data_IF_238941675973
#
_entry.id   IF_238941675973
#
_cell.length_a   1.000
_cell.length_b   1.000
_cell.length_c   1.000
_cell.angle_alpha   90.00
_cell.angle_beta   90.00
_cell.angle_gamma   90.00
#
_symmetry.space_group_name_H-M   'P 1'
#
loop_
_entity.id
_entity.type
_entity.pdbx_description
1 polymer ?
#
# COMPACT_ATOMS: atom_id res chain seq x y z
N UNK A 1 28.65 -9.09 -0.42
CA UNK A 1 27.56 -8.07 -0.24
C UNK A 1 26.94 -8.30 -1.32
N UNK A 2 26.19 -8.84 -0.83
CA UNK A 2 24.92 -9.47 -2.11
C UNK A 2 23.81 -8.40 -1.29
N UNK A 3 23.09 -7.12 -2.12
CA UNK A 3 22.11 -6.48 -1.32
C UNK A 3 21.01 -7.80 -2.11
N UNK A 4 20.07 -8.09 -1.54
CA UNK A 4 18.68 -8.16 -1.85
C UNK A 4 17.64 -6.66 -2.39
N UNK A 5 17.80 -7.26 -3.31
CA UNK A 5 16.99 -6.06 -3.94
C UNK A 5 15.08 -6.31 -3.65
N UNK A 6 14.35 -5.63 -3.49
CA UNK A 6 13.11 -6.05 -3.36
C UNK A 6 12.25 -6.32 -4.40
N UNK A 7 11.22 -7.42 -4.77
CA UNK A 7 10.54 -8.15 -5.83
C UNK A 7 9.98 -6.84 -5.70
N UNK A 8 9.53 -5.84 -5.93
CA UNK A 8 8.57 -4.78 -7.10
C UNK A 8 9.05 -5.17 -8.46
N UNK A 9 7.49 -5.82 -9.05
CA UNK A 9 7.73 -5.84 -10.71
C UNK A 9 8.56 -4.76 -11.21
N UNK A 10 9.17 -4.89 -12.13
CA UNK A 10 10.15 -4.30 -13.10
C UNK A 10 9.66 -2.72 -12.95
N UNK A 11 10.61 -2.22 -12.20
CA UNK A 11 9.75 -0.24 -12.20
C UNK A 11 9.63 -0.06 -13.45
N UNK A 12 8.68 1.12 -14.07
CA UNK A 12 9.13 2.09 -14.97
C UNK A 12 10.40 2.58 -15.25
N UNK A 13 10.88 2.60 -16.37
CA UNK A 13 12.20 3.37 -16.71
C UNK A 13 11.68 4.71 -17.23
N UNK A 14 12.55 5.47 -16.81
CA UNK A 14 12.29 6.88 -17.22
C UNK A 14 13.26 7.76 -18.07
N UNK A 15 13.50 7.67 -19.58
CA UNK A 15 14.52 8.00 -20.83
C UNK A 15 14.67 9.74 -21.30
N UNK A 16 15.37 10.56 -20.81
CA UNK A 16 15.66 12.12 -21.53
C UNK A 16 16.11 11.99 -22.43
N UNK A 17 16.21 12.49 -24.13
CA UNK A 17 16.87 12.19 -25.14
C UNK A 17 17.11 13.29 -25.55
N UNK A 18 18.10 13.64 -25.85
CA UNK A 18 19.06 14.73 -26.33
C UNK A 18 19.63 14.85 -27.73
N UNK A 19 19.35 15.89 -28.48
CA UNK A 19 19.82 16.29 -29.75
C UNK A 19 20.66 17.39 -29.69
N UNK A 20 21.42 17.99 -28.53
CA UNK A 20 22.03 19.13 -28.22
C UNK A 20 20.98 20.37 -28.10
N UNK A 21 19.85 20.42 -28.13
CA UNK A 21 18.98 21.32 -28.27
C UNK A 21 19.07 21.47 -26.70
N UNK A 22 18.01 22.99 -26.41
CA UNK A 22 17.94 23.32 -25.25
C UNK A 22 16.56 22.52 -24.31
N UNK A 23 16.01 21.46 -25.47
CA UNK A 23 14.72 20.74 -24.76
C UNK A 23 15.08 19.60 -25.38
N UNK A 24 14.33 18.34 -24.76
CA UNK A 24 14.67 17.15 -24.90
C UNK A 24 14.06 17.14 -26.32
N UNK A 25 14.93 16.22 -27.14
CA UNK A 25 14.67 15.48 -28.58
C UNK A 25 13.10 14.76 -28.66
N UNK A 26 13.37 13.97 -27.08
CA UNK A 26 12.56 13.05 -26.81
C UNK A 26 12.83 12.54 -25.51
N UNK A 27 11.25 11.84 -25.28
CA UNK A 27 10.75 11.80 -23.62
C UNK A 27 10.46 10.54 -23.71
N UNK A 28 11.00 9.11 -23.14
CA UNK A 28 10.68 8.17 -23.33
C UNK A 28 10.45 7.24 -22.31
N UNK A 29 9.54 6.30 -22.05
CA UNK A 29 9.53 5.46 -21.17
C UNK A 29 9.30 4.31 -21.10
N UNK A 30 10.02 3.04 -20.33
CA UNK A 30 9.58 1.74 -20.49
C UNK A 30 9.24 0.92 -19.15
N UNK A 31 8.30 0.48 -20.21
CA UNK A 31 7.50 -0.32 -18.83
C UNK A 31 7.53 -1.90 -19.60
N UNK A 32 8.00 -2.83 -18.36
CA UNK A 32 8.73 -4.10 -19.00
C UNK A 32 9.28 -4.11 -20.23
N UNK A 33 8.91 -4.84 -21.42
CA UNK A 33 9.26 -5.04 -22.77
C UNK A 33 9.01 -3.71 -23.45
N UNK A 34 8.22 -3.36 -23.27
CA UNK A 34 7.20 -2.06 -23.95
C UNK A 34 8.25 -0.53 -23.59
N UNK A 35 8.61 0.16 -24.87
CA UNK A 35 9.43 1.46 -25.07
C UNK A 35 7.90 2.37 -25.58
N UNK A 36 7.81 3.41 -25.23
CA UNK A 36 6.82 4.26 -25.64
C UNK A 36 7.32 5.91 -25.73
N UNK A 37 7.00 6.86 -25.93
CA UNK A 37 7.32 8.33 -26.29
C UNK A 37 6.67 8.80 -26.12
N UNK A 38 6.54 10.29 -25.13
CA UNK A 38 5.54 11.21 -25.24
C UNK A 38 5.94 11.83 -26.10
N UNK A 39 4.34 11.80 -27.18
CA UNK A 39 4.28 12.99 -28.18
C UNK A 39 3.67 14.08 -27.80
N UNK A 40 3.80 15.32 -28.58
CA UNK A 40 3.43 16.45 -28.48
C UNK A 40 2.13 16.91 -27.92
N UNK A 41 0.94 15.88 -28.25
CA UNK A 41 -0.16 15.72 -27.91
C UNK A 41 0.15 15.27 -26.07
N UNK A 42 1.07 15.05 -25.40
CA UNK A 42 1.12 14.46 -24.39
C UNK A 42 0.74 12.71 -24.10
N UNK A 43 0.34 12.17 -25.35
CA UNK A 43 -0.20 10.78 -25.15
C UNK A 43 1.13 10.15 -25.49
N UNK A 44 0.90 8.39 -24.68
CA UNK A 44 2.20 7.95 -25.04
C UNK A 44 1.83 7.27 -26.52
N UNK A 45 3.59 6.64 -27.41
CA UNK A 45 2.96 6.41 -28.65
C UNK A 45 3.93 5.14 -28.72
N UNK A 46 4.04 4.12 -29.46
CA UNK A 46 5.13 3.40 -29.27
C UNK A 46 6.50 3.34 -30.30
N UNK A 47 7.81 3.80 -28.85
CA UNK A 47 9.07 3.54 -29.74
C UNK A 47 9.80 3.00 -29.74
N UNK A 48 11.52 3.11 -30.48
CA UNK A 48 12.19 2.17 -30.56
C UNK A 48 13.36 3.13 -30.68
N UNK A 49 13.87 4.40 -29.85
CA UNK A 49 14.36 5.22 -29.84
C UNK A 49 15.68 4.84 -28.85
N UNK A 50 15.52 3.67 -28.45
CA UNK A 50 16.67 3.41 -26.86
C UNK A 50 16.72 1.74 -27.74
N UNK A 51 16.67 1.34 -28.92
CA UNK A 51 17.03 0.11 -28.81
C UNK A 51 18.18 0.58 -30.26
N UNK A 52 18.11 1.77 -30.93
CA UNK A 52 18.67 2.07 -32.22
C UNK A 52 19.46 3.82 -31.97
N UNK A 53 19.29 4.22 -30.92
CA UNK A 53 20.07 5.83 -30.87
C UNK A 53 20.90 6.64 -31.91
N UNK A 54 20.22 7.28 -32.53
CA UNK A 54 21.34 8.03 -33.42
C UNK A 54 22.73 8.14 -32.18
N UNK A 55 23.69 8.42 -33.52
CA UNK A 55 25.42 8.94 -32.00
C UNK A 55 25.60 9.71 -31.97
N UNK A 56 24.60 11.00 -32.61
CA UNK A 56 24.51 12.24 -31.94
C UNK A 56 23.41 12.70 -30.51
N UNK A 57 23.19 11.66 -30.48
CA UNK A 57 22.20 11.89 -29.18
C UNK A 57 22.34 11.45 -27.67
N UNK A 58 22.13 12.13 -26.93
CA UNK A 58 22.61 11.52 -25.11
C UNK A 58 21.30 11.00 -25.19
N UNK A 59 21.28 9.86 -24.24
CA UNK A 59 19.97 9.54 -23.77
C UNK A 59 20.72 9.58 -22.28
N UNK A 60 20.18 9.89 -20.90
CA UNK A 60 19.64 9.80 -19.93
C UNK A 60 18.62 8.85 -19.05
N UNK A 61 18.79 7.96 -18.43
CA UNK A 61 18.05 7.87 -17.24
C UNK A 61 17.81 8.10 -16.10
N UNK A 62 16.62 8.68 -16.21
CA UNK A 62 16.37 10.04 -14.72
C UNK A 62 15.14 9.32 -13.71
N UNK A 63 15.03 9.77 -12.27
CA UNK A 63 14.01 9.45 -11.88
C UNK A 63 12.73 10.03 -12.51
N UNK A 64 11.44 9.37 -12.04
CA UNK A 64 9.98 9.83 -12.61
C UNK A 64 9.69 11.14 -12.17
N UNK A 65 10.33 11.95 -10.81
CA UNK A 65 9.65 13.11 -10.30
C UNK A 65 10.44 14.18 -11.97
N UNK A 66 11.75 13.77 -12.05
CA UNK A 66 12.88 14.51 -12.99
C UNK A 66 12.40 14.31 -14.36
N UNK A 67 11.95 13.72 -14.60
CA UNK A 67 11.18 12.96 -16.28
C UNK A 67 10.13 14.10 -16.64
N UNK A 68 9.13 14.06 -15.41
CA UNK A 68 8.06 15.05 -15.67
C UNK A 68 8.45 16.13 -15.87
N UNK A 69 9.02 16.94 -15.29
CA UNK A 69 9.83 18.52 -15.04
C UNK A 69 10.50 18.94 -16.30
N UNK A 70 11.59 17.75 -17.51
CA UNK A 70 11.20 17.64 -18.71
C UNK A 70 10.14 17.93 -19.75
N UNK A 71 8.95 17.01 -19.18
CA UNK A 71 8.02 16.59 -20.23
C UNK A 71 7.22 17.77 -20.32
N UNK A 72 6.96 18.12 -19.08
CA UNK A 72 6.18 20.00 -18.81
C UNK A 72 6.93 20.64 -19.64
N UNK A 73 8.22 21.26 -19.49
CA UNK A 73 8.48 22.20 -20.24
C UNK A 73 8.90 21.75 -21.60
N UNK A 74 9.06 21.06 -22.24
CA UNK A 74 8.97 20.53 -23.48
C UNK A 74 7.64 20.83 -24.05
N UNK A 75 6.53 20.76 -23.54
CA UNK A 75 5.24 20.52 -24.09
C UNK A 75 4.75 21.86 -23.38
N UNK A 76 5.38 22.69 -22.55
CA UNK A 76 4.80 24.07 -22.22
C UNK A 76 5.39 25.27 -23.63
N UNK A 77 6.70 25.17 -24.04
CA UNK A 77 7.14 25.64 -25.39
C UNK A 77 6.55 24.92 -26.65
N UNK A 78 6.70 23.71 -26.74
CA UNK A 78 5.63 23.41 -28.24
C UNK A 78 3.96 24.34 -28.11
N UNK A 79 3.41 24.43 -26.76
CA UNK A 79 2.33 24.87 -27.08
C UNK A 79 2.04 26.37 -26.82
N UNK A 80 3.22 26.83 -26.97
CA UNK A 80 3.17 28.29 -26.25
C UNK A 80 2.13 28.99 -27.00
N UNK A 81 1.52 29.75 -26.67
CA UNK A 81 0.64 30.81 -27.49
C UNK A 81 -0.97 30.04 -27.63
N UNK A 82 -1.21 29.02 -26.93
CA UNK A 82 -2.56 28.85 -27.04
C UNK A 82 -3.14 29.25 -26.22
N UNK A 83 -4.96 29.37 -26.27
CA UNK A 83 -5.47 30.51 -25.58
C UNK A 83 -5.65 30.25 -23.78
N UNK A 84 -5.99 28.81 -24.08
CA UNK A 84 -6.33 28.28 -22.57
C UNK A 84 -5.31 27.15 -22.10
N UNK A 85 -5.47 27.04 -20.95
CA UNK A 85 -4.77 26.12 -19.83
C UNK A 85 -5.09 25.38 -19.44
N UNK A 86 -4.52 23.83 -19.03
CA UNK A 86 -4.87 22.79 -18.40
C UNK A 86 -3.65 22.48 -17.22
N UNK A 87 -4.86 22.52 -16.15
CA UNK A 87 -4.01 22.41 -14.83
C UNK A 87 -3.95 21.06 -14.25
N UNK A 88 -2.61 20.25 -14.02
CA UNK A 88 -3.03 19.23 -13.38
C UNK A 88 -2.34 18.74 -11.82
N UNK A 89 -2.30 17.99 -11.17
CA UNK A 89 -2.28 17.27 -9.70
C UNK A 89 -0.66 16.84 -10.02
N UNK A 90 -0.14 17.00 -9.40
CA UNK A 90 1.54 16.37 -9.51
C UNK A 90 1.86 15.60 -8.37
N UNK A 91 0.66 14.89 -7.59
CA UNK A 91 0.32 13.93 -6.31
C UNK A 91 -0.10 12.73 -6.00
N UNK A 92 -0.18 12.64 -7.72
CA UNK A 92 -0.33 11.30 -7.86
C UNK A 92 0.25 10.66 -9.38
N UNK A 93 0.56 9.25 -9.07
CA UNK A 93 1.65 8.83 -9.87
C UNK A 93 1.41 9.60 -11.29
N UNK A 94 3.02 10.15 -11.97
CA UNK A 94 2.91 10.97 -12.88
C UNK A 94 2.23 10.16 -14.53
N UNK A 95 1.84 8.92 -14.56
CA UNK A 95 2.15 8.17 -15.40
C UNK A 95 1.02 8.52 -16.26
N UNK A 96 -0.24 9.56 -16.06
CA UNK A 96 -1.50 10.09 -16.92
C UNK A 96 -1.30 11.67 -16.42
N UNK A 97 -1.14 11.93 -17.57
CA UNK A 97 -2.03 14.00 -17.99
C UNK A 97 -3.37 13.30 -18.38
N UNK A 98 -4.31 12.85 -17.40
CA UNK A 98 -5.86 12.29 -17.06
C UNK A 98 -5.99 13.56 -16.01
N UNK A 99 -5.38 13.59 -15.08
CA UNK A 99 -5.72 13.79 -14.39
C UNK A 99 -5.53 15.96 -14.21
N UNK A 100 -6.75 16.14 -14.72
CA UNK A 100 -6.67 17.52 -14.78
C UNK A 100 -7.87 17.66 -14.17
N UNK A 101 -7.03 18.88 -12.87
CA UNK A 101 -7.77 19.44 -11.77
C UNK A 101 -8.07 20.90 -11.82
N UNK A 102 -7.76 21.63 -12.72
CA UNK A 102 -8.44 22.66 -13.20
C UNK A 102 -7.92 23.32 -14.79
N UNK A 103 -9.53 23.70 -15.53
CA UNK A 103 -9.26 24.57 -16.75
C UNK A 103 -9.04 25.97 -16.55
N UNK A 104 -8.19 26.45 -17.36
CA UNK A 104 -8.61 27.71 -17.50
C UNK A 104 -8.38 28.30 -18.98
N UNK A 105 -9.52 29.09 -18.69
CA UNK A 105 -9.39 30.10 -20.20
C UNK A 105 -9.43 31.91 -20.27
N UNK A 106 -9.12 32.42 -21.03
CA UNK A 106 -9.26 34.27 -21.25
C UNK A 106 -10.12 34.64 -22.23
N UNK A 107 -10.46 35.12 -21.44
CA UNK A 107 -11.86 36.06 -22.17
C UNK A 107 -11.61 37.14 -22.08
N UNK A 108 -11.91 38.55 -23.27
CA UNK A 108 -11.87 39.97 -22.61
C UNK A 108 -10.20 40.34 -21.89
N UNK A 109 -9.39 39.55 -21.84
CA UNK A 109 -8.43 39.83 -20.81
C UNK A 109 -8.42 39.41 -19.78
N UNK A 110 -9.37 38.59 -19.02
CA UNK A 110 -9.68 38.00 -17.94
C UNK A 110 -9.11 36.80 -17.73
N UNK A 111 -9.17 36.32 -16.95
CA UNK A 111 -8.92 34.78 -16.43
C UNK A 111 -9.73 34.30 -15.79
N UNK A 112 -10.74 32.99 -16.45
CA UNK A 112 -11.77 32.33 -15.84
C UNK A 112 -11.60 31.02 -15.78
N UNK A 113 -11.59 31.01 -14.42
CA UNK A 113 -11.56 29.15 -13.66
C UNK A 113 -12.21 28.38 -13.62
N UNK A 114 -12.16 26.98 -14.19
CA UNK A 114 -13.01 26.05 -13.56
C UNK A 114 -12.43 25.03 -13.23
N UNK A 115 -12.08 24.45 -12.24
CA UNK A 115 -12.00 23.38 -11.26
C UNK A 115 -12.42 23.02 -9.96
N UNK A 116 -11.86 21.72 -9.77
CA UNK A 116 -12.26 20.49 -8.92
C UNK A 116 -11.97 20.80 -7.28
N UNK A 117 -10.64 22.29 -7.59
CA UNK A 117 -10.80 22.71 -5.55
C UNK A 117 -10.86 24.50 -6.04
N UNK A 118 -11.29 24.44 -6.65
CA UNK A 118 -12.01 26.03 -7.14
C UNK A 118 -13.46 26.54 -7.17
N UNK A 119 -14.33 25.69 -7.84
CA UNK A 119 -15.21 25.79 -7.80
C UNK A 119 -16.56 24.98 -7.67
N UNK A 120 -16.49 24.69 -6.30
CA UNK A 120 -17.72 23.35 -5.82
C UNK A 120 -18.78 23.03 -6.38
N UNK A 121 -19.17 24.43 -6.92
CA UNK A 121 -20.53 24.33 -7.85
C UNK A 121 -20.22 24.32 -9.30
N UNK A 122 -18.89 24.08 -9.79
CA UNK A 122 -18.74 23.95 -11.57
C UNK A 122 -19.16 25.02 -12.04
N UNK A 123 -18.65 26.21 -11.57
CA UNK A 123 -19.12 27.69 -12.38
C UNK A 123 -17.64 28.23 -12.24
N UNK A 124 -17.87 28.74 -13.93
CA UNK A 124 -16.37 29.69 -13.98
C UNK A 124 -16.34 30.86 -12.82
N UNK A 125 -15.05 30.82 -12.58
CA UNK A 125 -14.47 32.43 -11.64
C UNK A 125 -13.88 32.75 -12.20
N UNK A 126 -14.03 34.31 -12.33
CA UNK A 126 -12.88 35.27 -13.07
C UNK A 126 -11.64 35.23 -11.79
N UNK A 127 -10.69 34.96 -11.84
CA UNK A 127 -9.56 35.86 -11.21
C UNK A 127 -8.13 34.95 -11.46
N UNK A 128 -6.89 35.84 -10.65
CA UNK A 128 -5.60 35.53 -10.71
C UNK A 128 -5.13 34.13 -10.02
N UNK A 129 -4.90 33.03 -10.25
CA UNK A 129 -4.54 31.79 -9.65
C UNK A 129 -2.64 31.82 -9.86
N UNK A 130 -2.33 31.15 -8.27
CA UNK A 130 -1.09 30.80 -8.40
C UNK A 130 -1.21 29.29 -7.66
N UNK A 131 -1.01 28.17 -8.24
CA UNK A 131 -1.21 26.50 -7.97
C UNK A 131 0.31 26.27 -7.91
N UNK A 132 0.55 26.26 -6.98
CA UNK A 132 1.85 25.44 -6.20
C UNK A 132 2.10 24.22 -6.42
N UNK A 133 3.45 23.64 -7.20
CA UNK A 133 3.18 22.63 -6.76
C UNK A 133 2.28 21.41 -8.13
N UNK A 134 1.23 22.31 -9.09
CA UNK A 134 0.95 21.73 -10.41
C UNK A 134 1.67 22.09 -12.10
N UNK A 135 1.04 21.25 -12.54
CA UNK A 135 2.29 21.33 -14.21
C UNK A 135 0.43 22.19 -14.52
N UNK A 136 1.31 23.40 -15.01
CA UNK A 136 0.06 24.33 -16.49
C UNK A 136 0.34 24.22 -17.85
N UNK A 137 -0.22 23.34 -18.37
CA UNK A 137 -0.35 23.08 -20.05
C UNK A 137 -1.02 23.91 -20.60
N UNK A 138 -0.71 24.87 -21.39
CA UNK A 138 -1.37 25.27 -22.37
C UNK A 138 -1.85 24.43 -23.65
N UNK A 139 -3.50 24.48 -23.88
CA UNK A 139 -4.32 24.07 -24.15
C UNK A 139 -5.19 24.35 -25.28
N UNK A 140 -5.66 23.86 -26.86
CA UNK A 140 -6.62 24.67 -27.27
C UNK A 140 -7.89 24.84 -26.93
N UNK A 141 -9.12 25.57 -27.44
CA UNK A 141 -10.64 25.34 -27.08
C UNK A 141 -10.59 24.27 -26.90
N UNK A 142 -10.61 23.54 -28.02
CA UNK A 142 -10.68 22.37 -28.45
C UNK A 142 -10.99 21.26 -27.13
N UNK A 143 -9.70 20.91 -27.11
CA UNK A 143 -8.88 20.32 -25.95
C UNK A 143 -9.81 21.02 -24.44
N UNK A 144 -9.93 22.49 -24.47
CA UNK A 144 -10.28 22.77 -22.91
C UNK A 144 -12.27 22.17 -23.02
N UNK A 145 -12.68 22.32 -24.28
CA UNK A 145 -14.15 21.34 -24.20
C UNK A 145 -13.92 20.02 -23.75
N UNK A 146 -13.20 19.17 -24.27
CA UNK A 146 -12.23 17.96 -23.53
C UNK A 146 -12.22 17.57 -22.20
N UNK A 147 -11.51 18.83 -21.81
CA UNK A 147 -10.65 18.54 -20.37
C UNK A 147 -12.07 19.12 -19.37
N UNK A 148 -12.60 20.16 -19.76
CA UNK A 148 -13.35 20.84 -18.90
C UNK A 148 -14.14 19.59 -17.80
N UNK A 149 -14.71 18.71 -18.50
CA UNK A 149 -15.23 17.86 -18.15
C UNK A 149 -14.70 17.12 -16.83
N UNK A 150 -13.56 16.48 -17.25
CA UNK A 150 -12.48 16.19 -16.05
C UNK A 150 -12.17 17.02 -14.81
N UNK A 151 -12.37 18.29 -14.92
CA UNK A 151 -11.62 19.48 -14.00
C UNK A 151 -12.98 19.68 -13.31
N UNK A 152 -14.43 18.97 -13.90
CA UNK A 152 -15.36 19.55 -13.25
C UNK A 152 -15.68 18.00 -11.91
N UNK A 153 -16.25 18.62 -11.06
CA UNK A 153 -16.84 17.11 -9.62
C UNK A 153 -17.80 16.95 -10.53
N UNK A 154 -18.10 15.41 -10.63
CA UNK A 154 -19.70 15.09 -11.11
C UNK A 154 -20.06 14.99 -9.41
N UNK A 155 -21.84 15.11 -9.55
CA UNK A 155 -22.42 14.86 -8.46
C UNK A 155 -22.76 13.31 -8.07
N UNK A 156 -22.63 12.95 -7.19
CA UNK A 156 -22.74 11.62 -6.92
C UNK A 156 -24.53 11.30 -6.54
N UNK A 157 -25.04 10.18 -6.94
CA UNK A 157 -25.83 9.63 -6.43
C UNK A 157 -26.13 7.89 -6.52
N UNK A 158 -26.71 7.65 -5.01
CA UNK A 158 -27.32 6.22 -4.75
C UNK A 158 -28.48 5.96 -5.13
N UNK A 159 -29.03 4.98 -6.26
CA UNK A 159 -30.26 4.83 -6.85
C UNK A 159 -30.55 3.63 -6.21
N UNK A 160 -31.66 3.28 -5.31
CA UNK A 160 -32.15 2.03 -4.72
C UNK A 160 -33.83 1.88 -5.24
N UNK A 161 -34.15 0.40 -5.68
CA UNK A 161 -35.24 0.00 -6.00
C UNK A 161 -36.12 0.39 -4.17
N UNK A 162 -36.92 0.20 -4.64
CA UNK A 162 -38.55 0.37 -3.37
C UNK A 162 -38.17 -0.44 -2.49
N UNK A 163 -37.73 -1.72 -2.72
CA UNK A 163 -37.29 -2.29 -1.60
C UNK A 163 -36.05 -2.42 -0.93
N UNK A 164 -35.37 -1.28 -1.00
CA UNK A 164 -34.13 -0.26 -0.70
C UNK A 164 -32.78 -0.85 -0.98
N UNK A 165 -33.15 -1.82 -1.99
CA UNK A 165 -31.93 -2.85 -2.55
C UNK A 165 -31.12 -2.08 -3.45
N UNK A 166 -29.87 -1.61 -3.15
CA UNK A 166 -28.77 -1.21 -3.74
C UNK A 166 -29.10 -1.25 -5.63
N UNK A 167 -29.94 -0.51 -6.31
CA UNK A 167 -29.88 -0.60 -8.06
C UNK A 167 -28.75 0.00 -8.81
N UNK A 168 -27.81 1.17 -8.60
CA UNK A 168 -26.73 1.54 -9.04
C UNK A 168 -25.73 2.74 -8.27
N UNK A 169 -25.04 2.62 -8.20
CA UNK A 169 -24.61 4.14 -8.48
C UNK A 169 -24.35 5.42 -9.33
N UNK A 170 -24.50 6.33 -9.41
CA UNK A 170 -24.67 7.47 -10.41
C UNK A 170 -23.77 8.62 -10.16
N UNK A 171 -23.34 8.67 -11.38
CA UNK A 171 -22.46 10.15 -11.43
C UNK A 171 -22.98 10.65 -12.71
N UNK A 172 -23.13 12.31 -11.90
CA UNK A 172 -23.75 13.38 -13.06
C UNK A 172 -22.36 14.24 -13.27
N UNK A 173 -22.12 14.36 -14.68
CA UNK A 173 -21.37 15.57 -14.90
C UNK A 173 -22.54 16.49 -16.08
N UNK A 174 -22.85 17.98 -15.99
CA UNK A 174 -23.79 18.79 -17.09
C UNK A 174 -23.59 17.74 -18.37
N UNK A 175 -23.43 17.31 -18.85
CA UNK A 175 -23.11 16.62 -20.44
C UNK A 175 -23.64 15.32 -20.20
N UNK A 176 -24.14 14.31 -18.89
CA UNK A 176 -24.09 13.31 -19.27
C UNK A 176 -24.25 12.47 -17.65
N UNK A 177 -25.02 11.59 -17.92
CA UNK A 177 -25.70 10.54 -16.83
C UNK A 177 -25.09 9.29 -16.84
N UNK A 178 -23.86 8.69 -16.00
CA UNK A 178 -23.71 7.56 -16.12
C UNK A 178 -24.16 6.76 -14.95
N UNK A 179 -24.46 5.00 -15.24
CA UNK A 179 -24.80 4.22 -13.60
C UNK A 179 -23.47 3.17 -13.66
N UNK A 180 -23.13 2.86 -13.11
CA UNK A 180 -22.50 2.17 -12.18
C UNK A 180 -23.28 0.94 -11.45
N UNK A 181 -23.61 -0.08 -12.81
CA UNK A 181 -24.79 -1.03 -13.08
C UNK A 181 -24.49 -2.39 -11.82
N UNK A 182 -25.24 -3.29 -11.90
CA UNK A 182 -25.41 -4.57 -11.37
C UNK A 182 -24.33 -5.51 -12.27
N UNK A 183 -24.02 -4.73 -13.61
CA UNK A 183 -23.03 -5.58 -14.52
C UNK A 183 -21.68 -4.90 -13.78
N UNK A 184 -21.32 -4.49 -12.88
CA UNK A 184 -20.08 -3.89 -12.65
C UNK A 184 -18.95 -3.04 -13.66
N UNK A 185 -20.12 -2.57 -14.59
CA UNK A 185 -19.63 -1.31 -15.02
C UNK A 185 -20.24 -0.02 -15.42
N UNK A 186 -19.56 1.01 -15.85
CA UNK A 186 -20.32 2.14 -16.27
C UNK A 186 -20.97 2.63 -17.74
N UNK A 187 -21.98 2.65 -17.47
CA UNK A 187 -22.69 2.78 -18.80
C UNK A 187 -23.88 3.91 -18.36
N UNK A 188 -24.03 4.99 -20.09
CA UNK A 188 -25.02 5.67 -20.19
C UNK A 188 -26.38 5.51 -19.20
N UNK A 189 -26.93 6.20 -18.73
CA UNK A 189 -28.06 6.37 -17.54
C UNK A 189 -29.09 7.34 -17.89
N UNK A 190 -30.45 7.08 -17.15
CA UNK A 190 -31.66 7.90 -17.36
C UNK A 190 -32.38 7.54 -16.08
N UNK A 191 -31.44 6.34 -15.00
CA UNK A 191 -31.64 6.49 -13.64
C UNK A 191 -32.33 7.57 -12.48
N UNK A 192 -31.88 8.94 -12.50
CA UNK A 192 -32.41 9.85 -11.94
C UNK A 192 -33.73 10.42 -12.45
N UNK A 193 -34.17 10.29 -13.55
CA UNK A 193 -35.27 10.60 -13.88
C UNK A 193 -36.48 9.80 -13.64
N UNK A 194 -36.33 8.49 -13.14
CA UNK A 194 -37.38 7.29 -13.14
C UNK A 194 -38.11 7.80 -11.35
N UNK A 195 -39.08 7.99 -11.71
CA UNK A 195 -40.37 8.27 -10.60
C UNK A 195 -40.50 6.74 -9.52
N UNK A 196 -40.08 5.22 -10.02
CA UNK A 196 -40.16 4.37 -9.35
C UNK A 196 -38.83 3.76 -8.39
N UNK A 197 -37.74 4.96 -8.64
CA UNK A 197 -36.48 4.88 -8.24
C UNK A 197 -36.56 5.91 -6.57
N UNK A 198 -35.80 5.12 -5.74
CA UNK A 198 -35.15 6.09 -4.78
C UNK A 198 -34.06 6.64 -5.04
N UNK A 199 -33.83 7.74 -5.35
CA UNK A 199 -32.70 8.55 -5.66
C UNK A 199 -31.81 9.63 -4.42
N UNK A 200 -30.92 9.64 -3.96
CA UNK A 200 -30.33 10.12 -2.78
C UNK A 200 -29.04 10.67 -3.74
N UNK A 201 -28.79 12.20 -3.24
CA UNK A 201 -27.29 12.49 -3.03
C UNK A 201 -25.88 12.40 -2.16
N UNK A 202 -24.76 12.23 -3.05
CA UNK A 202 -23.98 11.46 -2.01
C UNK A 202 -22.91 12.09 -1.89
N UNK A 203 -22.21 12.42 -0.76
CA UNK A 203 -20.82 13.60 -0.66
C UNK A 203 -19.82 12.47 -1.01
N UNK A 204 -19.11 13.13 -1.59
CA UNK A 204 -17.75 12.62 -2.66
C UNK A 204 -17.28 11.65 -1.74
N UNK A 205 -17.10 11.76 -0.43
CA UNK A 205 -16.30 10.94 0.41
C UNK A 205 -16.58 9.87 0.48
N UNK A 206 -18.49 9.64 -0.07
CA UNK A 206 -19.07 8.38 0.43
C UNK A 206 -19.18 7.65 -1.28
N UNK A 207 -18.69 8.10 -2.47
CA UNK A 207 -18.78 7.53 -3.66
C UNK A 207 -17.95 6.15 -3.63
N UNK A 208 -16.72 6.66 -3.45
CA UNK A 208 -16.46 4.97 -3.25
C UNK A 208 -16.61 4.18 -2.92
N UNK A 209 -17.26 3.99 -1.68
CA UNK A 209 -18.25 3.37 -0.44
C UNK A 209 -19.20 2.75 -1.29
N UNK A 210 -20.19 3.75 -2.08
CA UNK A 210 -21.62 2.73 -2.40
C UNK A 210 -21.13 2.24 -3.74
N UNK A 211 -19.92 2.11 -4.36
CA UNK A 211 -19.45 1.53 -5.73
C UNK A 211 -19.30 0.30 -5.38
N UNK A 212 -18.25 0.23 -4.04
CA UNK A 212 -17.54 -1.38 -2.74
C UNK A 212 -19.21 -1.72 -2.71
N UNK A 213 -20.02 -1.03 -1.96
CA UNK A 213 -21.48 -1.55 -1.59
C UNK A 213 -22.36 -2.43 -2.79
N UNK A 214 -22.48 -1.58 -4.01
CA UNK A 214 -22.99 -2.59 -5.22
C UNK A 214 -22.01 -3.49 -5.43
N UNK A 215 -21.06 -3.98 -5.38
CA UNK A 215 -19.51 -4.56 -5.94
C UNK A 215 -19.70 -5.55 -5.42
N UNK A 216 -19.75 -5.62 -3.92
CA UNK A 216 -19.94 -6.83 -2.57
C UNK A 216 -21.20 -7.42 -2.76
N UNK A 217 -22.47 -6.69 -2.97
CA UNK A 217 -24.51 -7.05 -3.62
C UNK A 217 -23.83 -7.87 -4.42
N UNK A 218 -23.96 -7.47 -5.70
CA UNK A 218 -23.67 -8.26 -7.03
C UNK A 218 -22.82 -9.34 -6.60
N UNK A 219 -21.65 -9.60 -6.12
CA UNK A 219 -20.86 -10.51 -5.81
C UNK A 219 -21.62 -11.60 -4.95
N UNK A 220 -21.90 -11.35 -4.14
CA UNK A 220 -22.46 -12.33 -2.92
C UNK A 220 -23.97 -12.69 -3.61
N UNK A 221 -24.89 -11.98 -4.68
CA UNK A 221 -25.70 -12.61 -4.79
C UNK A 221 -25.11 -13.50 -6.15
N UNK A 222 -24.38 -13.53 -6.91
CA UNK A 222 -23.90 -14.80 -7.65
C UNK A 222 -23.15 -15.61 -7.09
N UNK A 223 -22.57 -15.11 -5.98
CA UNK A 223 -21.90 -16.38 -4.77
C UNK A 223 -23.29 -17.17 -4.72
N UNK A 224 -24.53 -16.57 -3.48
CA UNK A 224 -25.02 -17.12 -3.38
C UNK A 224 -26.08 -18.29 -4.55
N UNK A 225 -26.24 -17.83 -5.75
CA UNK A 225 -26.99 -18.16 -6.93
C UNK A 225 -26.22 -19.32 -7.53
N UNK A 226 -24.79 -19.56 -7.27
CA UNK A 226 -24.17 -21.05 -7.83
C UNK A 226 -24.10 -21.81 -6.62
N UNK A 227 -24.27 -21.85 -5.66
CA UNK A 227 -23.77 -22.43 -4.35
C UNK A 227 -22.39 -22.61 -4.30
N UNK A 228 -22.01 -23.32 -2.72
CA UNK A 228 -21.10 -23.08 -2.56
C UNK A 228 -19.86 -22.28 -1.29
N UNK A 229 -18.75 -22.23 -1.84
CA UNK A 229 -18.13 -21.46 -0.64
C UNK A 229 -17.72 -20.18 -1.36
N UNK A 230 -17.69 -19.18 -0.32
CA UNK A 230 -17.82 -18.04 -1.05
C UNK A 230 -16.60 -17.25 -0.46
N UNK A 231 -15.34 -16.80 -1.76
CA UNK A 231 -14.31 -16.36 -1.90
C UNK A 231 -14.19 -14.78 -2.05
N UNK A 232 -12.88 -14.31 -1.54
CA UNK A 232 -12.38 -12.99 -0.56
C UNK A 232 -11.29 -12.73 -1.04
N UNK A 233 -10.71 -11.87 -1.13
CA UNK A 233 -9.66 -11.51 -1.13
C UNK A 233 -9.02 -10.58 -0.48
N UNK A 234 -8.26 -10.35 0.06
CA UNK A 234 -7.58 -9.05 1.18
C UNK A 234 -6.74 -8.31 0.96
N UNK A 235 -6.61 -6.94 0.96
CA UNK A 235 -5.95 -6.01 0.34
C UNK A 235 -5.13 -5.33 1.99
N UNK A 236 -4.47 -4.81 1.75
CA UNK A 236 -4.00 -3.47 2.86
C UNK A 236 -4.12 -1.77 2.18
N UNK A 237 -4.88 -1.48 2.70
CA UNK A 237 -4.93 -0.11 2.32
C UNK A 237 -4.29 1.07 3.01
N UNK A 238 -3.34 0.67 3.49
CA UNK A 238 -2.31 2.00 3.70
C UNK A 238 -0.95 1.66 3.03
N UNK A 239 -0.57 0.46 2.73
CA UNK A 239 0.78 0.62 1.82
C UNK A 239 0.80 -0.32 0.88
N UNK A 240 0.02 -1.19 0.20
CA UNK A 240 -0.58 -1.02 -1.55
C UNK A 240 -1.74 -1.35 -0.92
N UNK A 241 -2.86 -0.26 -1.62
CA UNK A 241 -3.70 -0.10 -1.86
C UNK A 241 -4.60 -1.00 -2.89
N UNK A 242 -3.46 -1.68 -3.73
CA UNK A 242 -3.88 -2.85 -4.87
C UNK A 242 -3.48 -4.48 -4.83
N UNK A 243 -2.52 -4.51 -3.23
CA UNK A 243 -1.48 -5.34 -2.85
C UNK A 243 -2.29 -6.48 -1.94
N UNK A 244 -3.31 -7.80 -3.62
CA UNK A 244 -3.78 -8.17 -2.50
C UNK A 244 -3.00 -9.74 -1.75
N UNK A 245 -2.96 -9.80 -0.63
CA UNK A 245 -2.05 -10.58 0.26
C UNK A 245 -2.54 -11.57 0.67
N UNK A 246 -4.05 -11.87 0.97
CA UNK A 246 -4.46 -12.99 1.40
C UNK A 246 -6.18 -13.33 0.64
N UNK A 247 -5.98 -14.64 0.47
CA UNK A 247 -7.40 -15.02 0.11
C UNK A 247 -7.96 -16.02 1.04
N UNK A 248 -9.45 -15.31 1.26
CA UNK A 248 -10.11 -16.35 2.52
C UNK A 248 -11.47 -17.01 1.67
N UNK A 249 -11.55 -18.18 1.74
CA UNK A 249 -13.13 -18.77 1.83
C UNK A 249 -13.89 -19.08 2.99
N UNK A 250 -15.39 -18.80 2.87
CA UNK A 250 -16.27 -18.85 4.03
C UNK A 250 -17.52 -19.92 3.45
N UNK A 251 -17.29 -21.39 4.22
CA UNK A 251 -17.82 -22.82 4.32
C UNK A 251 -18.41 -22.81 5.20
N UNK A 252 -20.26 -22.91 5.00
CA UNK A 252 -20.98 -23.00 5.98
C UNK A 252 -20.54 -21.97 7.21
N UNK A 253 -20.65 -22.32 8.03
CA UNK A 253 -20.41 -21.03 9.43
C UNK A 253 -18.76 -20.91 9.61
N UNK A 254 -17.91 -21.40 8.59
CA UNK A 254 -16.36 -21.37 8.51
C UNK A 254 -15.61 -20.32 8.09
N UNK A 255 -14.77 -19.61 8.22
CA UNK A 255 -14.04 -18.68 7.19
C UNK A 255 -12.29 -19.58 7.89
N UNK A 256 -11.97 -19.85 6.53
CA UNK A 256 -10.20 -19.92 6.23
C UNK A 256 -9.49 -19.15 5.30
N UNK A 257 -8.82 -19.17 5.84
CA UNK A 257 -7.22 -18.62 4.52
C UNK A 257 -6.35 -19.49 3.50
N UNK A 258 -6.14 -19.60 2.75
CA UNK A 258 -5.12 -20.11 1.95
C UNK A 258 -4.14 -20.14 2.77
N UNK A 259 -2.90 -21.42 2.69
CA UNK A 259 -1.97 -21.29 3.04
C UNK A 259 -0.62 -21.47 1.88
N UNK A 260 -1.36 -22.29 1.03
CA UNK A 260 -0.16 -22.27 -0.49
C UNK A 260 -0.67 -24.11 -0.25
N UNK A 261 -0.57 -24.68 0.97
CA UNK A 261 -1.22 -26.31 0.87
C UNK A 261 -2.08 -26.83 1.43
N UNK A 262 -2.70 -25.68 2.04
CA UNK A 262 -4.20 -26.05 2.19
C UNK A 262 -4.93 -24.36 2.46
N UNK A 263 -6.03 -25.18 3.41
CA UNK A 263 -7.04 -23.89 3.63
C UNK A 263 -6.96 -24.37 5.60
N UNK A 264 -6.75 -22.95 5.84
CA UNK A 264 -6.80 -23.29 7.35
C UNK A 264 -7.79 -22.62 8.20
N UNK A 265 -8.53 -22.74 9.38
CA UNK A 265 -9.25 -21.41 9.85
C UNK A 265 -9.10 -20.61 10.17
N UNK A 266 -9.52 -19.69 10.32
CA UNK A 266 -9.28 -18.06 10.39
C UNK A 266 -11.02 -16.84 10.62
N UNK A 267 -10.51 -16.18 11.02
CA UNK A 267 -11.25 -15.24 11.35
C UNK A 267 -10.92 -13.69 10.87
N UNK A 268 -10.56 -13.33 9.88
CA UNK A 268 -9.58 -12.15 9.29
C UNK A 268 -10.91 -11.28 8.81
N UNK A 269 -11.53 -12.35 7.95
CA UNK A 269 -12.41 -11.62 7.05
C UNK A 269 -13.75 -10.93 8.44
N UNK A 270 -14.36 -12.13 9.22
CA UNK A 270 -14.91 -11.46 10.23
C UNK A 270 -14.93 -10.32 11.10
N UNK A 271 -13.09 -9.93 11.40
CA UNK A 271 -12.47 -9.11 12.08
C UNK A 271 -12.39 -7.56 11.10
N UNK A 272 -12.21 -8.43 9.76
CA UNK A 272 -12.37 -6.57 8.80
C UNK A 272 -13.73 -5.90 8.92
N UNK A 273 -14.99 -7.21 8.54
CA UNK A 273 -16.06 -6.64 8.54
C UNK A 273 -16.62 -5.76 10.03
N UNK A 274 -16.22 -6.51 11.14
CA UNK A 274 -16.30 -5.70 11.93
C UNK A 274 -15.85 -4.72 12.79
N UNK A 275 -14.77 -4.29 11.75
CA UNK A 275 -14.02 -2.95 12.14
C UNK A 275 -12.80 -3.25 12.91
N UNK A 276 -12.63 -4.29 13.19
CA UNK A 276 -11.32 -4.80 14.18
C UNK A 276 -9.83 -4.00 13.15
N UNK A 277 -10.13 -4.24 12.11
CA UNK A 277 -8.90 -4.39 11.25
C UNK A 277 -8.78 -3.29 10.06
N UNK A 278 -9.38 -2.10 11.12
CA UNK A 278 -9.01 -0.70 10.07
C UNK A 278 -8.47 -0.90 8.79
N UNK A 279 -7.19 -1.05 8.47
CA UNK A 279 -6.24 -0.98 7.79
C UNK A 279 -6.58 -1.71 6.16
N UNK A 280 -7.37 -2.96 6.89
CA UNK A 280 -7.66 -3.77 5.83
C UNK A 280 -8.90 -4.02 5.27
N UNK A 281 -9.03 -4.30 3.70
CA UNK A 281 -9.93 -3.98 3.04
C UNK A 281 -10.62 -6.02 2.57
N UNK A 282 -11.51 -6.23 2.45
CA UNK A 282 -11.74 -7.66 1.38
C UNK A 282 -12.76 -6.92 0.30
N UNK A 283 -12.46 -7.86 -0.58
CA UNK A 283 -13.19 -7.75 -1.97
C UNK A 283 -13.90 -9.02 -2.26
N UNK A 284 -15.39 -9.44 -2.22
CA UNK A 284 -15.43 -10.75 -2.61
C UNK A 284 -15.22 -10.98 -4.21
N UNK A 285 -14.80 -12.04 -4.37
CA UNK A 285 -14.43 -12.56 -5.81
C UNK A 285 -15.16 -14.27 -6.21
N UNK A 286 -14.80 -14.64 -7.57
CA UNK A 286 -15.42 -15.62 -8.04
C UNK A 286 -14.35 -16.71 -7.74
N UNK A 287 -14.38 -18.09 -7.73
CA UNK A 287 -13.65 -19.02 -7.35
C UNK A 287 -12.23 -18.89 -8.13
N UNK A 288 -12.75 -18.61 -9.48
CA UNK A 288 -11.86 -18.20 -10.67
C UNK A 288 -10.87 -17.47 -10.30
N UNK A 289 -11.52 -16.40 -9.97
CA UNK A 289 -10.33 -15.25 -9.49
C UNK A 289 -9.72 -15.66 -8.19
N UNK A 290 -10.34 -15.91 -6.90
CA UNK A 290 -9.56 -16.93 -6.18
C UNK A 290 -8.13 -17.35 -6.67
N UNK A 291 -8.70 -18.56 -6.93
CA UNK A 291 -7.55 -19.48 -7.71
C UNK A 291 -6.17 -18.89 -8.45
N UNK A 292 -6.55 -18.06 -9.40
CA UNK A 292 -6.00 -17.06 -9.98
C UNK A 292 -4.70 -16.13 -9.21
N UNK A 293 -5.66 -15.32 -8.27
CA UNK A 293 -4.89 -14.67 -7.13
C UNK A 293 -4.19 -16.18 -6.86
N UNK A 294 -4.15 -17.20 -6.41
CA UNK A 294 -3.74 -18.33 -5.27
C UNK A 294 -2.12 -18.45 -6.30
N UNK A 295 -2.52 -18.66 -7.15
CA UNK A 295 -1.58 -19.26 -8.82
C UNK A 295 -0.43 -17.96 -8.84
N UNK A 296 -1.01 -17.11 -9.07
CA UNK A 296 0.07 -15.84 -8.69
C UNK A 296 0.65 -15.14 -7.66
N UNK A 297 0.62 -15.75 -6.60
CA UNK A 297 1.42 -15.66 -5.69
C UNK A 297 2.88 -16.50 -5.47
N UNK A 298 3.69 -16.39 -6.07
CA UNK A 298 5.04 -16.07 -6.14
C UNK A 298 5.79 -15.76 -5.18
N UNK A 299 6.10 -15.61 -3.81
CA UNK A 299 6.90 -15.32 -3.18
C UNK A 299 6.62 -15.38 -1.70
N UNK A 300 7.41 -15.43 -0.64
CA UNK A 300 7.33 -14.73 0.74
C UNK A 300 6.16 -14.77 1.08
N UNK A 301 5.48 -15.55 2.02
CA UNK A 301 4.15 -15.66 2.87
C UNK A 301 4.53 -15.68 4.26
N UNK A 302 3.76 -15.05 4.66
CA UNK A 302 3.64 -14.91 6.64
C UNK A 302 2.10 -14.92 7.24
N UNK A 303 2.32 -15.99 7.78
CA UNK A 303 0.83 -16.03 9.11
C UNK A 303 1.45 -16.13 10.23
N UNK A 304 0.62 -15.66 10.89
CA UNK A 304 0.05 -15.68 12.45
C UNK A 304 -0.70 -16.67 12.69
N UNK A 305 -0.19 -17.50 13.72
CA UNK A 305 -0.87 -18.77 14.47
C UNK A 305 -1.35 -17.76 15.49
N UNK A 306 -2.77 -18.19 16.24
CA UNK A 306 -3.25 -17.19 17.11
C UNK A 306 -4.23 -18.53 17.62
N UNK A 307 -4.25 -18.15 19.06
CA UNK A 307 -5.48 -18.81 19.99
C UNK A 307 -7.00 -18.26 19.87
N UNK A 308 -7.53 -18.71 19.95
CA UNK A 308 -8.98 -18.40 20.03
C UNK A 308 -9.38 -16.90 21.05
N UNK A 309 -10.38 -16.09 20.08
CA UNK A 309 -10.13 -14.76 20.78
C UNK A 309 -9.99 -14.69 22.33
N UNK A 310 -9.32 -14.11 22.53
CA UNK A 310 -8.97 -13.40 24.07
C UNK A 310 -8.67 -11.67 23.70
N UNK A 311 -8.14 -11.48 25.12
CA UNK A 311 -7.86 -9.95 24.63
C UNK A 311 -6.11 -9.95 24.61
N UNK A 312 -6.77 -9.60 23.09
CA UNK A 312 -4.83 -9.37 22.39
C UNK A 312 -3.81 -10.39 22.45
N UNK A 313 -3.92 -11.41 22.07
CA UNK A 313 -3.18 -12.47 22.37
C UNK A 313 -1.96 -12.17 21.34
N UNK A 314 -0.54 -12.87 22.19
CA UNK A 314 0.99 -12.82 21.25
C UNK A 314 0.05 -13.79 20.62
N UNK A 315 0.59 -14.29 19.44
CA UNK A 315 0.85 -15.01 18.18
C UNK A 315 1.47 -16.42 19.09
N UNK A 316 1.08 -17.24 19.12
CA UNK A 316 1.91 -18.84 19.32
C UNK A 316 2.84 -19.04 18.21
N UNK A 317 2.98 -18.49 17.59
CA UNK A 317 3.96 -18.47 16.05
C UNK A 317 4.22 -17.43 15.44
N UNK A 318 5.26 -17.23 14.44
CA UNK A 318 5.10 -15.79 13.18
C UNK A 318 5.37 -17.38 12.33
N UNK A 319 4.66 -17.70 11.07
CA UNK A 319 5.24 -19.03 10.33
C UNK A 319 5.13 -17.93 8.86
N UNK A 320 6.62 -17.90 8.39
CA UNK A 320 7.22 -17.93 7.32
C UNK A 320 6.93 -19.13 6.44
N UNK A 321 6.54 -18.89 4.83
CA UNK A 321 6.58 -20.20 4.02
C UNK A 321 7.21 -18.97 2.71
N UNK A 322 8.29 -19.85 2.06
CA UNK A 322 8.88 -19.81 1.35
C UNK A 322 9.07 -20.95 0.11
N UNK A 323 8.44 -20.76 -0.79
CA UNK A 323 8.37 -21.60 -1.76
C UNK A 323 7.68 -23.11 -0.98
N UNK A 324 7.95 -24.17 -0.66
CA UNK A 324 7.65 -25.37 -0.33
C UNK A 324 8.33 -25.53 1.20
N UNK A 325 9.25 -24.32 1.61
CA UNK A 325 9.75 -24.28 3.09
C UNK A 325 9.03 -23.20 3.90
N UNK A 326 8.34 -23.98 5.05
CA UNK A 326 8.30 -23.58 5.95
C UNK A 326 9.14 -23.43 7.24
N UNK A 327 9.14 -21.97 7.79
CA UNK A 327 9.57 -21.21 8.88
C UNK A 327 8.56 -21.14 9.92
N UNK A 328 9.08 -21.18 11.19
CA UNK A 328 8.32 -20.82 12.50
C UNK A 328 9.35 -19.84 13.39
N UNK A 329 8.76 -19.10 14.05
CA UNK A 329 9.43 -18.41 15.00
C UNK A 329 8.35 -18.48 15.99
N UNK A 330 8.33 -19.44 17.03
CA UNK A 330 7.65 -19.80 17.78
C UNK A 330 8.07 -19.19 19.64
N UNK A 331 7.88 -19.56 20.89
CA UNK A 331 8.45 -19.12 22.13
C UNK A 331 9.43 -19.45 22.32
N UNK A 332 10.34 -19.68 21.85
CA UNK A 332 11.54 -20.54 21.64
C UNK A 332 12.58 -19.56 20.71
N UNK A 333 11.94 -18.52 20.33
CA UNK A 333 12.92 -16.70 20.06
C UNK A 333 13.48 -17.53 18.65
N UNK A 334 13.46 -18.33 18.05
CA UNK A 334 14.78 -18.64 17.13
C UNK A 334 13.88 -19.27 15.39
N UNK A 335 14.05 -18.60 14.72
CA UNK A 335 13.76 -19.45 13.39
C UNK A 335 13.97 -20.98 13.09
N UNK A 336 13.07 -21.82 13.11
CA UNK A 336 13.24 -23.12 12.72
C UNK A 336 12.57 -23.86 11.57
N UNK A 337 12.90 -24.67 10.82
CA UNK A 337 12.10 -25.16 10.45
C UNK A 337 11.08 -26.05 10.39
N UNK A 338 9.51 -26.04 10.07
CA UNK A 338 8.34 -26.42 10.67
C UNK A 338 7.12 -26.88 9.80
N UNK A 339 6.07 -27.71 10.34
CA UNK A 339 5.14 -28.10 9.58
C UNK A 339 3.53 -27.40 10.01
N UNK A 340 3.69 -26.19 10.80
CA UNK A 340 2.56 -26.02 11.79
C UNK A 340 1.77 -25.53 11.28
N UNK A 341 1.12 -24.93 9.71
CA UNK A 341 0.16 -24.83 8.75
C UNK A 341 -0.23 -26.11 8.84
N UNK A 342 0.10 -27.46 8.30
CA UNK A 342 -0.33 -28.58 8.42
C UNK A 342 -1.45 -28.96 9.13
N UNK A 343 -0.44 -28.72 10.30
CA UNK A 343 -1.29 -29.17 11.56
C UNK A 343 -2.09 -27.92 12.34
N UNK A 344 -2.29 -27.34 12.26
CA UNK A 344 -3.22 -26.04 12.53
C UNK A 344 -4.72 -26.25 12.03
N UNK A 345 -4.71 -27.05 10.74
CA UNK A 345 -6.02 -27.63 10.31
C UNK A 345 -6.67 -28.37 11.11
N UNK A 346 -6.26 -29.02 11.74
CA UNK A 346 -6.64 -30.50 12.68
C UNK A 346 -6.59 -29.92 14.65
N UNK A 347 -6.10 -28.57 14.09
CA UNK A 347 -6.54 -28.13 16.03
C UNK A 347 -7.46 -27.38 16.38
N UNK A 348 -8.23 -27.80 17.25
CA UNK A 348 -9.78 -26.89 17.95
C UNK A 348 -9.27 -25.82 18.60
N UNK A 349 -9.72 -24.37 17.96
CA UNK A 349 -9.27 -22.96 18.37
C UNK A 349 -8.09 -22.57 18.44
N UNK A 350 -7.49 -22.64 17.23
CA UNK A 350 -6.26 -22.36 16.61
C UNK A 350 -6.35 -21.68 15.26
N UNK A 351 -6.53 -20.35 14.99
CA UNK A 351 -6.61 -19.76 13.76
C UNK A 351 -5.24 -19.25 13.34
N UNK A 352 -5.39 -19.66 11.77
CA UNK A 352 -4.46 -18.01 11.04
C UNK A 352 -4.90 -17.21 11.01
N UNK A 353 -4.14 -15.93 10.50
CA UNK A 353 -4.00 -15.33 10.16
C UNK A 353 -2.76 -14.40 9.17
N UNK A 354 -3.13 -14.73 7.76
CA UNK A 354 -1.96 -14.04 6.85
C UNK A 354 -1.91 -12.62 6.63
N UNK A 355 -0.45 -12.30 6.84
CA UNK A 355 -0.13 -10.67 7.21
C UNK A 355 0.43 -10.40 6.05
N UNK A 356 0.38 -9.20 5.45
CA UNK A 356 1.43 -8.74 4.33
C UNK A 356 2.90 -9.02 4.51
N UNK A 357 3.41 -9.06 3.35
CA UNK A 357 4.86 -9.30 3.49
C UNK A 357 5.78 -8.44 4.24
N UNK A 358 6.79 -8.41 4.99
CA UNK A 358 7.83 -7.47 5.62
C UNK A 358 6.95 -7.37 7.10
N UNK A 359 5.81 -7.89 7.48
CA UNK A 359 5.52 -7.81 8.73
C UNK A 359 5.60 -8.70 9.60
N UNK A 360 5.85 -9.95 8.96
CA UNK A 360 6.54 -11.26 9.89
C UNK A 360 7.92 -10.44 10.40
N UNK A 361 8.65 -10.19 10.53
CA UNK A 361 9.83 -9.24 11.61
C UNK A 361 9.19 -8.58 12.56
N UNK A 362 7.97 -7.52 12.49
CA UNK A 362 7.50 -6.38 13.29
C UNK A 362 6.69 -7.61 14.21
N UNK A 363 5.66 -8.78 14.01
CA UNK A 363 5.31 -9.81 14.92
C UNK A 363 6.35 -10.90 15.41
N UNK A 364 7.30 -11.05 14.90
CA UNK A 364 8.32 -11.99 15.55
C UNK A 364 9.17 -11.02 16.40
N UNK A 365 9.59 -9.69 16.31
CA UNK A 365 10.27 -8.87 17.34
C UNK A 365 9.16 -8.83 18.42
N UNK A 366 7.92 -8.30 18.12
CA UNK A 366 7.06 -7.93 19.33
C UNK A 366 6.96 -9.01 19.99
N UNK A 367 6.97 -10.41 19.63
CA UNK A 367 6.83 -11.92 20.09
C UNK A 367 8.10 -11.89 21.25
N UNK A 368 9.29 -11.45 20.24
CA UNK A 368 10.37 -11.73 21.48
C UNK A 368 10.59 -10.44 22.30
N UNK A 369 10.28 -9.42 22.41
CA UNK A 369 10.46 -7.99 23.15
C UNK A 369 9.10 -9.11 24.62
N UNK A 370 8.21 -9.19 24.38
CA UNK A 370 6.91 -9.48 25.46
C UNK A 370 7.45 -10.99 25.87
N UNK A 371 7.48 -11.68 25.34
CA UNK A 371 8.65 -12.72 26.31
C UNK A 371 9.68 -12.80 26.66
N UNK A 372 10.57 -12.06 26.16
CA UNK A 372 11.71 -11.68 27.18
C UNK A 372 11.00 -11.17 28.32
N UNK A 373 10.61 -9.66 28.20
CA UNK A 373 10.45 -9.14 28.98
C UNK A 373 9.38 -10.10 30.36
N UNK A 374 8.42 -10.45 30.21
CA UNK A 374 7.88 -12.01 30.84
C UNK A 374 9.25 -12.29 31.82
N UNK A 375 9.79 -13.18 30.99
CA UNK A 375 10.92 -14.22 31.28
C UNK A 375 11.94 -13.09 32.58
N UNK A 376 12.05 -11.79 32.64
CA UNK A 376 12.98 -11.33 32.54
C UNK A 376 12.79 -10.51 34.20
N UNK A 377 11.22 -10.56 34.20
CA UNK A 377 9.85 -10.18 35.45
C UNK A 377 9.89 -11.32 36.63
N UNK A 378 9.81 -12.68 35.52
CA UNK A 378 9.34 -13.83 36.49
C UNK A 378 10.91 -15.03 37.06
N UNK A 379 11.47 -15.25 36.22
CA UNK A 379 12.69 -16.00 35.45
C UNK A 379 13.65 -16.21 35.90
N UNK A 380 14.15 -14.59 35.13
CA UNK A 380 15.93 -14.14 34.94
C UNK A 380 16.15 -13.58 36.36
N UNK A 381 17.39 -14.61 37.16
CA UNK A 381 17.88 -14.31 38.65
C UNK A 381 18.53 -12.79 38.24
N UNK A 382 18.51 -12.17 39.33
CA UNK A 382 18.31 -10.69 39.41
C UNK A 382 19.96 -10.58 40.40
N UNK A 383 21.22 -10.64 39.18
CA UNK A 383 21.93 -10.15 40.00
C UNK A 383 22.88 -8.49 40.60
N UNK A 384 21.44 -7.90 40.83
CA UNK A 384 21.70 -6.78 41.35
C UNK A 384 21.28 -5.66 39.66
N UNK A 385 21.43 -6.57 38.17
CA UNK A 385 20.82 -6.03 37.26
C UNK A 385 20.03 -6.16 36.24
N UNK A 386 19.28 -5.25 35.34
CA UNK A 386 18.71 -5.49 34.22
C UNK A 386 19.31 -5.44 32.82
N UNK A 387 19.57 -6.55 32.07
CA UNK A 387 20.60 -6.65 30.62
C UNK A 387 19.50 -6.35 30.08
N UNK A 388 19.91 -5.64 28.85
CA UNK A 388 19.38 -4.95 27.50
C UNK A 388 20.36 -5.17 26.11
N UNK A 389 19.68 -5.96 25.10
CA UNK A 389 20.61 -6.08 24.21
C UNK A 389 20.07 -5.07 23.13
N UNK A 390 20.95 -4.20 22.05
CA UNK A 390 20.73 -2.83 21.41
C UNK A 390 20.67 -3.69 20.00
N UNK A 391 20.24 -3.00 18.99
CA UNK A 391 20.18 -3.58 17.81
C UNK A 391 19.66 -2.12 16.74
N UNK A 392 20.41 -2.25 15.62
CA UNK A 392 20.30 -1.18 14.44
C UNK A 392 18.80 -1.25 14.44
N UNK A 393 17.32 -2.16 13.98
CA UNK A 393 16.85 -2.47 13.37
C UNK A 393 15.93 -4.18 14.24
N UNK A 394 14.55 -4.20 13.94
CA UNK A 394 13.84 -5.21 14.43
C UNK A 394 14.36 -6.40 13.60
N UNK A 395 15.00 -6.61 12.54
CA UNK A 395 15.20 -7.79 11.65
C UNK A 395 16.64 -8.03 12.60
N UNK A 396 17.27 -7.09 12.80
CA UNK A 396 18.92 -7.33 13.31
C UNK A 396 18.75 -8.22 14.58
N UNK A 397 17.48 -7.72 15.66
CA UNK A 397 16.70 -7.79 17.22
C UNK A 397 16.62 -9.39 17.18
N UNK A 398 15.88 -10.01 15.83
CA UNK A 398 15.65 -11.16 15.52
C UNK A 398 17.27 -12.18 16.02
N UNK A 399 18.40 -11.55 15.43
CA UNK A 399 19.34 -13.10 15.70
C UNK A 399 20.25 -12.02 17.21
N UNK A 400 20.81 -12.70 17.82
CA UNK A 400 21.32 -11.65 19.34
C UNK A 400 22.87 -11.50 18.72
N UNK A 401 23.46 -12.41 17.71
CA UNK A 401 24.43 -11.85 16.89
C UNK A 401 24.80 -11.35 16.27
N UNK A 402 23.44 -10.35 15.97
CA UNK A 402 23.30 -8.61 15.81
C UNK A 402 23.62 -7.55 16.33
N UNK A 403 23.79 -7.98 17.56
CA UNK A 403 23.36 -7.01 18.67
C UNK A 403 24.80 -5.78 18.39
N UNK A 404 24.36 -4.49 18.89
CA UNK A 404 25.33 -3.19 18.72
C UNK A 404 26.12 -3.27 20.07
N UNK A 405 25.12 -3.11 20.84
CA UNK A 405 25.80 -2.72 22.05
C UNK A 405 25.02 -3.65 23.41
N UNK A 406 25.58 -3.46 24.39
CA UNK A 406 24.61 -3.81 25.66
C UNK A 406 24.53 -2.81 26.00
N UNK A 407 23.17 -2.79 27.42
CA UNK A 407 23.40 -2.10 28.18
C UNK A 407 22.67 -2.79 29.40
N UNK A 408 23.05 -2.14 30.63
CA UNK A 408 22.55 -2.84 31.71
C UNK A 408 21.98 -1.37 32.78
N UNK A 409 20.69 -1.63 33.41
CA UNK A 409 20.15 -0.86 34.39
C UNK A 409 20.27 -2.11 35.87
N UNK A 410 20.63 -0.81 36.79
CA UNK A 410 20.78 -0.96 38.49
C UNK A 410 20.87 -0.28 39.23
N UNK A 411 21.05 -0.68 40.70
CA UNK A 411 20.96 0.20 41.42
C UNK A 411 22.09 1.38 41.64
N UNK A 412 23.47 1.19 40.90
CA UNK A 412 24.47 2.05 40.44
C UNK A 412 24.25 3.61 39.67
N UNK A 413 23.20 3.01 38.78
CA UNK A 413 22.85 3.76 37.74
C UNK A 413 22.77 2.69 36.28
N UNK A 414 23.16 3.19 35.04
CA UNK A 414 22.97 2.63 33.88
C UNK A 414 24.36 2.48 33.38
N UNK A 415 24.80 1.59 32.63
CA UNK A 415 26.07 1.21 32.03
C UNK A 415 26.30 0.41 30.52
N UNK A 416 26.67 0.90 29.57
CA UNK A 416 26.72 0.67 27.89
C UNK A 416 28.16 -0.31 28.41
N UNK A 417 28.04 -1.32 27.08
CA UNK A 417 29.09 -2.27 26.92
C UNK A 417 29.36 -2.13 25.62
N UNK A 418 29.74 -1.92 24.74
CA UNK A 418 31.06 -1.69 23.16
C UNK A 418 31.70 -3.08 22.78
N UNK A 419 32.38 -3.50 23.48
CA UNK A 419 33.23 -4.65 22.79
C UNK A 419 34.56 -4.13 23.79
N UNK A 420 34.81 -3.72 24.76
CA UNK A 420 36.18 -2.63 24.48
C UNK A 420 36.48 -3.26 26.01
N UNK A 421 35.88 -4.44 26.79
CA UNK A 421 36.45 -4.56 27.77
C UNK A 421 35.94 -4.53 29.22
N UNK A 422 35.11 -3.24 28.87
CA UNK A 422 34.63 -2.70 30.33
C UNK A 422 33.69 -1.84 29.90
N UNK A 423 32.28 -1.69 31.13
CA UNK A 423 31.06 -1.15 31.16
C UNK A 423 31.27 0.57 31.53
N UNK A 424 31.05 1.21 30.64
CA UNK A 424 30.80 2.85 30.88
C UNK A 424 29.68 3.11 31.12
N UNK A 425 29.58 3.90 31.87
CA UNK A 425 28.59 5.01 32.94
C UNK A 425 27.96 5.34 31.46
N UNK A 426 26.79 5.18 31.59
CA UNK A 426 25.92 6.13 30.43
C UNK A 426 24.76 7.08 30.88
N UNK A 427 24.41 8.48 30.53
CA UNK A 427 23.40 9.17 30.77
C UNK A 427 22.17 9.21 30.20
N UNK A 428 22.46 7.96 29.52
CA UNK A 428 21.07 7.84 28.52
C UNK A 428 20.20 6.70 29.25
N UNK A 429 19.21 6.63 29.61
CA UNK A 429 18.03 5.66 30.54
C UNK A 429 17.43 4.40 29.37
N UNK A 430 16.97 3.94 29.69
CA UNK A 430 16.38 2.46 28.81
C UNK A 430 14.81 3.55 28.17
N UNK A 431 14.28 4.00 29.37
CA UNK A 431 13.39 4.87 28.90
C UNK A 431 13.36 6.21 27.53
N UNK A 432 14.46 6.08 27.21
CA UNK A 432 15.18 7.48 26.11
C UNK A 432 14.62 6.45 24.71
N UNK A 433 15.35 5.04 25.22
CA UNK A 433 14.75 4.31 23.49
C UNK A 433 12.98 3.87 23.60
N UNK A 434 12.64 3.62 24.66
CA UNK A 434 10.81 3.86 24.58
C UNK A 434 10.31 4.61 23.99
N UNK A 435 10.94 5.88 24.77
CA UNK A 435 10.32 7.26 23.92
C UNK A 435 10.40 7.77 22.64
N UNK A 436 11.43 6.60 22.04
CA UNK A 436 11.92 7.10 20.85
C UNK A 436 13.14 8.38 20.28
N UNK A 437 13.23 8.65 21.58
CA UNK A 437 14.37 9.83 21.56
C UNK A 437 15.74 9.05 20.61
N UNK A 438 15.96 8.28 20.58
CA UNK A 438 17.19 7.49 20.58
C UNK A 438 16.78 6.25 19.21
N UNK A 439 17.36 6.36 18.36
CA UNK A 439 17.57 5.67 17.11
C UNK A 439 17.79 3.58 17.30
N UNK A 440 17.10 2.88 16.91
CA UNK A 440 17.51 1.27 17.80
C UNK A 440 16.09 0.53 18.23
N UNK A 441 16.18 -0.57 18.30
CA UNK A 441 15.66 -1.40 18.51
C UNK A 441 16.13 -2.29 20.10
N UNK A 442 15.44 -3.00 21.02
CA UNK A 442 16.06 -3.65 21.89
C UNK A 442 15.25 -4.72 22.36
N UNK A 443 16.03 -5.99 23.18
CA UNK A 443 15.56 -6.45 23.42
C UNK A 443 16.21 -7.05 24.98
N UNK A 444 15.35 -7.52 26.21
CA UNK A 444 15.02 -8.00 27.00
C UNK A 444 16.76 -9.09 27.24
N UNK A 445 17.83 -9.56 27.60
CA UNK A 445 18.51 -10.17 27.82
C UNK A 445 18.54 -11.03 29.00
N UNK A 446 19.04 -12.11 29.42
CA UNK A 446 19.67 -13.39 30.80
C UNK A 446 20.89 -12.96 31.27
N UNK A 447 21.24 -12.98 32.39
CA UNK A 447 21.80 -12.94 32.82
C UNK A 447 23.72 -12.93 32.27
N UNK A 448 23.07 -14.31 31.91
CA UNK A 448 23.81 -15.52 30.68
C UNK A 448 23.95 -15.12 29.44
N UNK A 449 22.96 -14.89 28.70
CA UNK A 449 23.16 -14.20 27.32
C UNK A 449 23.86 -13.01 26.87
N UNK A 450 23.51 -12.19 28.53
CA UNK A 450 24.85 -10.72 28.51
C UNK A 450 26.18 -11.01 28.36
N UNK A 451 26.62 -12.27 29.54
CA UNK A 451 27.75 -12.81 29.57
C UNK A 451 28.45 -13.29 27.96
N UNK A 452 27.65 -13.99 27.54
CA UNK A 452 27.97 -14.79 25.98
C UNK A 452 27.75 -13.50 25.17
N UNK A 453 27.03 -12.71 25.11
CA UNK A 453 27.41 -11.35 24.46
C UNK A 453 28.47 -10.40 24.74
N UNK A 454 29.23 -10.22 25.70
CA UNK A 454 29.93 -9.51 25.85
C UNK A 454 31.34 -10.16 25.28
N UNK A 455 31.49 -11.17 25.86
CA UNK A 455 32.50 -12.13 24.63
C UNK A 455 32.21 -11.95 23.07
N UNK A 456 31.00 -11.96 22.96
CA UNK A 456 30.94 -11.83 21.49
C UNK A 456 31.10 -10.30 20.77
N UNK A 457 31.19 -9.77 21.83
CA UNK A 457 31.36 -7.96 21.51
C UNK A 457 33.06 -7.55 21.34
N UNK A 458 33.26 -8.10 22.18
CA UNK A 458 35.23 -8.03 22.52
C UNK A 458 35.64 -9.09 21.33
N UNK A 459 35.12 -10.13 20.88
CA UNK A 459 35.60 -10.68 19.41
C UNK A 459 35.20 -9.74 18.19
N UNK A 460 34.73 -8.95 18.11
CA UNK A 460 34.80 -8.16 17.02
C UNK A 460 35.48 -6.89 16.41
#
# INVERSE_FOLDING_TARGET
MTGVRPIWGDAVKYFVVRDGGPLPRALVRVDGDREQELAGTGEWVGSALLAAPEPAWTVTEVESHAFYDHAYEAMREARAGLPCVAVFSTTFRVDEFLNVTAVMRRRDGVQEWLGRHLTPDNVWRAGKRAYRGSLWLPISEEELERHRWAAIWPSWFVVREESGRLHAVVRKIPSAEEAFTRDLRWVASDLLGREDLRVEELDRADSGRALEEIELEVHRERLRARGGPEYFTVENGIFDPRGVFCVIRRAGTGEEVHTGAGWAPSELLTEVEQRKRVFYRHRAVSAEEAGAVIAGRSGRRCFLLLDAPGELPLPLAVVRVDGDREQAFTRDLVWAPSDLLARVAEQPGVRVEEVPAGFEVNHAFTMAKRIRHERQRTAWPHDGHRYHAFFRDRAAALDLANLDHLHRTGHLGDAEYRGDGEWHSTRWSLEDYDRGTRDGEHLPVSPDEARWLTGLLDDR
#
